data_IF_827790555853
#
_entry.id   IF_827790555853
#
_cell.length_a   1.000
_cell.length_b   1.000
_cell.length_c   1.000
_cell.angle_alpha   90.00
_cell.angle_beta   90.00
_cell.angle_gamma   90.00
#
_symmetry.space_group_name_H-M   'P 1'
#
loop_
_entity.id
_entity.type
_entity.pdbx_description
1 polymer ?
#
# COMPACT_ATOMS: atom_id res chain seq x y z
N UNK A 1 25.78 2.55 -23.35
CA UNK A 1 26.69 2.82 -21.86
C UNK A 1 26.16 1.51 -21.48
N UNK A 2 26.28 0.43 -21.49
CA UNK A 2 28.04 -0.31 -21.87
C UNK A 2 27.59 -1.71 -21.81
N UNK A 3 27.97 -2.10 -23.37
CA UNK A 3 27.54 -3.55 -23.51
C UNK A 3 28.83 -4.02 -23.02
N UNK A 4 29.56 -4.07 -22.04
CA UNK A 4 30.77 -4.76 -21.52
C UNK A 4 30.80 -5.43 -20.38
N UNK A 5 29.22 -5.53 -19.48
CA UNK A 5 28.30 -5.39 -18.42
C UNK A 5 28.17 -7.18 -18.85
N UNK A 6 27.75 -7.20 -19.67
CA UNK A 6 27.21 -8.73 -20.46
C UNK A 6 28.08 -9.45 -20.42
N UNK A 7 29.19 -9.15 -21.25
CA UNK A 7 30.21 -10.40 -21.48
C UNK A 7 31.27 -10.27 -19.75
N UNK A 8 30.73 -9.78 -19.43
CA UNK A 8 31.64 -10.24 -17.92
C UNK A 8 30.85 -11.16 -17.27
N UNK A 9 29.09 -11.30 -17.13
CA UNK A 9 28.67 -12.19 -16.83
C UNK A 9 28.45 -13.47 -17.50
N UNK A 10 28.48 -13.62 -18.48
CA UNK A 10 28.88 -14.81 -19.57
C UNK A 10 30.08 -15.62 -18.84
N UNK A 11 31.50 -14.79 -18.66
CA UNK A 11 33.00 -15.35 -18.94
C UNK A 11 32.54 -16.08 -17.26
N UNK A 12 32.07 -15.79 -16.18
CA UNK A 12 31.89 -16.22 -14.72
C UNK A 12 30.91 -17.53 -15.42
N UNK A 13 30.19 -17.47 -15.83
CA UNK A 13 29.19 -18.88 -16.12
C UNK A 13 30.08 -19.84 -16.57
N UNK A 14 31.47 -19.54 -17.40
CA UNK A 14 32.14 -20.70 -18.15
C UNK A 14 33.40 -21.11 -17.49
N UNK A 15 34.06 -20.56 -16.09
CA UNK A 15 34.98 -21.04 -15.64
C UNK A 15 34.87 -22.79 -14.61
N UNK A 16 35.90 -23.26 -15.34
CA UNK A 16 36.05 -24.86 -15.17
C UNK A 16 36.19 -24.60 -13.44
N UNK A 17 35.21 -25.29 -12.72
CA UNK A 17 35.40 -25.84 -11.04
C UNK A 17 36.16 -27.18 -10.85
N UNK A 18 37.97 -26.47 -10.38
CA UNK A 18 38.56 -27.91 -9.94
C UNK A 18 38.14 -27.86 -8.74
N UNK A 19 37.73 -29.59 -8.15
CA UNK A 19 37.54 -30.52 -7.12
C UNK A 19 37.85 -29.20 -5.71
N UNK A 20 36.87 -29.59 -4.76
CA UNK A 20 36.94 -29.73 -3.36
C UNK A 20 36.92 -27.78 -3.05
N UNK A 21 35.47 -27.60 -3.04
CA UNK A 21 35.05 -26.52 -1.81
C UNK A 21 33.60 -26.39 -2.46
N UNK A 22 32.59 -26.61 -1.55
CA UNK A 22 30.93 -26.86 -1.87
C UNK A 22 30.35 -25.10 -1.31
N UNK A 23 31.43 -24.83 -1.02
CA UNK A 23 30.96 -23.23 -0.54
C UNK A 23 30.67 -21.95 -1.71
N UNK A 24 30.95 -22.12 -2.72
CA UNK A 24 31.46 -20.72 -3.32
C UNK A 24 30.31 -20.78 -4.86
N UNK A 25 29.22 -21.90 -4.50
CA UNK A 25 27.95 -22.21 -5.40
C UNK A 25 26.83 -21.66 -4.89
N UNK A 26 26.70 -20.75 -3.49
CA UNK A 26 26.23 -20.33 -3.41
C UNK A 26 25.74 -18.60 -3.14
N UNK A 27 27.39 -18.00 -3.56
CA UNK A 27 27.30 -16.93 -3.89
C UNK A 27 27.02 -15.80 -5.55
N UNK A 28 27.24 -17.12 -6.35
CA UNK A 28 26.95 -16.96 -7.92
C UNK A 28 25.75 -16.42 -8.01
N UNK A 29 24.73 -17.27 -7.50
CA UNK A 29 23.14 -17.13 -7.20
C UNK A 29 22.91 -15.76 -5.99
N UNK A 30 23.04 -15.67 -5.19
CA UNK A 30 23.15 -14.52 -4.76
C UNK A 30 23.77 -12.94 -5.28
N UNK A 31 24.82 -13.47 -6.13
CA UNK A 31 24.80 -11.99 -6.77
C UNK A 31 24.40 -12.07 -7.99
N UNK A 32 23.68 -12.53 -8.44
CA UNK A 32 22.81 -12.48 -9.70
C UNK A 32 21.45 -12.23 -9.59
N UNK A 33 20.60 -12.36 -8.01
CA UNK A 33 19.75 -12.09 -7.39
C UNK A 33 19.95 -10.12 -6.98
N UNK A 34 21.19 -9.79 -6.66
CA UNK A 34 21.35 -8.76 -6.17
C UNK A 34 21.99 -7.38 -7.52
N UNK A 35 21.94 -8.33 -9.00
CA UNK A 35 22.42 -7.54 -10.30
C UNK A 35 20.78 -7.46 -11.09
N UNK A 36 20.00 -7.98 -10.67
CA UNK A 36 18.38 -7.93 -11.58
C UNK A 36 18.12 -6.18 -10.74
N UNK A 37 18.06 -5.42 -11.44
CA UNK A 37 17.54 -3.74 -11.27
C UNK A 37 15.53 -4.20 -12.33
N UNK A 38 14.88 -4.02 -10.96
CA UNK A 38 13.41 -3.62 -11.04
C UNK A 38 12.29 -3.54 -12.13
N UNK A 39 12.84 -4.41 -13.19
CA UNK A 39 12.03 -4.53 -14.32
C UNK A 39 12.05 -5.69 -14.88
N UNK A 40 11.55 -7.18 -14.69
CA UNK A 40 12.14 -8.20 -15.40
C UNK A 40 10.93 -9.03 -15.29
N UNK A 41 10.16 -9.36 -16.20
CA UNK A 41 8.78 -9.81 -16.29
C UNK A 41 8.81 -11.10 -15.44
N UNK A 42 7.60 -12.02 -15.25
CA UNK A 42 7.28 -12.52 -13.79
C UNK A 42 7.13 -14.28 -14.75
N UNK A 43 7.70 -14.24 -16.25
CA UNK A 43 7.77 -14.98 -16.62
C UNK A 43 8.91 -16.19 -16.64
N UNK A 44 10.35 -15.07 -16.47
CA UNK A 44 11.48 -15.81 -16.49
C UNK A 44 11.62 -16.37 -15.12
N UNK A 45 11.55 -15.84 -14.24
CA UNK A 45 11.25 -16.38 -12.73
C UNK A 45 10.27 -17.79 -13.01
N UNK A 46 9.74 -18.43 -13.01
CA UNK A 46 8.97 -19.66 -13.70
C UNK A 46 9.60 -20.65 -14.06
N UNK A 47 10.79 -19.98 -15.04
CA UNK A 47 11.52 -21.42 -15.58
C UNK A 47 12.82 -21.57 -15.04
N UNK A 48 13.53 -20.38 -13.93
CA UNK A 48 14.22 -20.85 -12.46
C UNK A 48 13.50 -21.98 -11.24
N UNK A 49 12.83 -22.00 -11.27
CA UNK A 49 11.61 -22.86 -10.22
C UNK A 49 11.33 -23.78 -10.48
N UNK A 50 11.50 -24.82 -11.75
CA UNK A 50 11.44 -26.20 -12.68
C UNK A 50 12.93 -26.99 -12.21
N UNK A 51 13.76 -26.42 -12.14
CA UNK A 51 14.81 -27.09 -11.98
C UNK A 51 14.97 -27.60 -10.89
N UNK A 52 14.26 -29.21 -10.63
CA UNK A 52 15.05 -30.42 -10.19
C UNK A 52 16.56 -30.67 -9.87
N UNK A 53 16.87 -30.96 -8.90
CA UNK A 53 18.32 -31.88 -8.94
C UNK A 53 18.60 -33.34 -9.33
N UNK A 54 18.64 -33.90 -10.66
CA UNK A 54 18.85 -34.83 -10.56
C UNK A 54 20.48 -35.49 -10.47
N UNK A 55 21.01 -36.47 -10.05
CA UNK A 55 22.14 -36.74 -9.50
C UNK A 55 23.47 -36.64 -10.21
N UNK A 56 23.42 -36.55 -11.76
CA UNK A 56 23.92 -36.53 -12.56
C UNK A 56 24.83 -35.16 -13.24
N UNK A 57 24.86 -33.60 -13.04
CA UNK A 57 25.13 -33.02 -12.91
C UNK A 57 24.11 -31.90 -14.21
N UNK A 58 24.51 -30.54 -14.37
CA UNK A 58 23.47 -30.08 -15.24
C UNK A 58 24.22 -29.92 -16.88
N UNK A 59 23.38 -30.74 -17.43
CA UNK A 59 24.00 -30.91 -19.15
C UNK A 59 22.78 -30.03 -19.83
N UNK A 60 23.39 -28.67 -20.36
CA UNK A 60 22.21 -28.20 -21.52
C UNK A 60 23.02 -28.79 -22.73
N UNK A 61 21.97 -29.16 -23.75
CA UNK A 61 21.45 -29.42 -25.04
C UNK A 61 21.48 -28.12 -26.09
N UNK A 62 22.32 -27.75 -26.84
CA UNK A 62 22.27 -26.99 -27.95
C UNK A 62 21.50 -26.58 -28.78
N UNK A 63 20.98 -25.06 -28.96
CA UNK A 63 20.42 -24.81 -30.17
C UNK A 63 21.73 -24.64 -31.36
N UNK A 64 21.30 -25.32 -31.98
CA UNK A 64 21.49 -24.93 -34.11
C UNK A 64 20.32 -24.41 -34.41
N UNK A 65 20.67 -23.21 -35.40
CA UNK A 65 19.55 -21.98 -36.04
C UNK A 65 19.78 -22.83 -37.15
N UNK A 66 19.38 -22.05 -38.72
CA UNK A 66 18.96 -20.78 -38.76
C UNK A 66 18.23 -19.87 -39.43
N UNK A 67 18.37 -18.43 -39.61
CA UNK A 67 18.15 -17.94 -40.60
C UNK A 67 16.13 -17.28 -41.01
N UNK A 68 16.23 -16.10 -40.83
CA UNK A 68 14.75 -14.91 -40.98
C UNK A 68 14.36 -14.47 -42.22
N UNK A 69 13.34 -14.07 -42.63
CA UNK A 69 13.48 -12.85 -42.58
C UNK A 69 11.68 -12.01 -42.44
N UNK A 70 11.78 -11.03 -42.27
CA UNK A 70 10.54 -9.86 -41.95
C UNK A 70 9.96 -9.42 -42.96
N UNK A 71 8.85 -9.67 -43.01
CA UNK A 71 7.61 -8.45 -43.66
C UNK A 71 6.58 -8.31 -43.03
N UNK A 72 6.01 -7.08 -43.17
CA UNK A 72 4.93 -6.19 -42.49
C UNK A 72 3.68 -6.86 -43.26
N UNK A 73 2.36 -5.88 -42.79
CA UNK A 73 1.28 -6.19 -43.55
C UNK A 73 0.44 -7.42 -43.39
N UNK A 74 -0.82 -6.63 -42.51
CA UNK A 74 -2.64 -7.76 -42.92
C UNK A 74 -3.46 -6.40 -42.49
N UNK A 75 -4.23 -5.49 -43.07
CA UNK A 75 -5.76 -5.46 -43.33
C UNK A 75 -6.36 -6.44 -44.16
N UNK A 76 -7.61 -5.80 -45.05
CA UNK A 76 -9.21 -6.14 -44.23
C UNK A 76 -9.24 -7.42 -45.56
N UNK A 77 -10.67 -8.25 -44.74
CA UNK A 77 -11.29 -9.09 -45.64
C UNK A 77 -11.96 -8.59 -46.99
N UNK A 78 -12.74 -8.77 -48.18
CA UNK A 78 -13.48 -8.41 -49.10
C UNK A 78 -14.82 -9.39 -48.81
N UNK A 79 -15.60 -8.34 -49.82
CA UNK A 79 -17.33 -9.07 -49.38
C UNK A 79 -17.33 -9.45 -51.07
N UNK A 80 -18.46 -10.30 -51.27
CA UNK A 80 -19.39 -9.95 -52.68
C UNK A 80 -20.34 -10.82 -51.73
N UNK A 81 -21.75 -10.65 -51.85
CA UNK A 81 -23.31 -10.42 -52.00
C UNK A 81 -24.12 -11.97 -52.70
N UNK A 82 -25.28 -11.79 -52.79
CA UNK A 82 -26.19 -11.04 -53.12
C UNK A 82 -27.75 -10.57 -52.76
N UNK A 83 -28.04 -9.84 -52.15
CA UNK A 83 -29.25 -8.67 -52.81
C UNK A 83 -30.50 -9.86 -52.15
N UNK A 84 -31.45 -8.93 -50.97
CA UNK A 84 -32.61 -9.00 -51.06
C UNK A 84 -32.98 -7.80 -50.33
N UNK A 85 -34.13 -6.93 -50.64
CA UNK A 85 -34.42 -5.74 -49.96
C UNK A 85 -35.12 -5.90 -48.71
N UNK A 86 -35.42 -3.96 -48.09
CA UNK A 86 -35.85 -3.93 -46.80
C UNK A 86 -37.06 -4.05 -46.26
N UNK A 87 -37.67 -4.04 -45.77
CA UNK A 87 -38.57 -3.75 -45.00
C UNK A 87 -38.39 -3.23 -43.45
N UNK A 88 -39.12 -1.99 -43.59
CA UNK A 88 -39.53 -1.09 -42.01
C UNK A 88 -40.53 -1.53 -41.31
N UNK A 89 -39.82 -1.65 -39.99
CA UNK A 89 -40.70 -1.29 -38.78
C UNK A 89 -39.87 -0.34 -37.74
N UNK A 90 -40.43 1.08 -37.83
CA UNK A 90 -39.73 1.81 -36.64
C UNK A 90 -40.82 1.20 -35.22
N UNK A 91 -40.01 1.16 -34.44
CA UNK A 91 -40.73 1.19 -33.23
C UNK A 91 -39.79 2.33 -32.11
N UNK A 92 -40.96 3.15 -31.18
CA UNK A 92 -40.80 4.18 -30.71
C UNK A 92 -39.63 4.37 -29.59
N UNK A 93 -38.66 5.48 -29.35
CA UNK A 93 -37.78 5.88 -28.38
C UNK A 93 -38.80 5.87 -27.03
N UNK A 94 -38.19 4.93 -26.20
CA UNK A 94 -38.19 5.62 -24.65
C UNK A 94 -37.77 6.47 -23.84
N UNK A 95 -37.75 6.92 -23.26
CA UNK A 95 -36.62 8.42 -23.03
C UNK A 95 -35.44 7.87 -21.72
N UNK A 96 -34.83 7.55 -22.23
CA UNK A 96 -33.22 7.01 -21.04
C UNK A 96 -33.19 8.20 -20.57
N UNK A 97 -33.64 7.58 -19.08
CA UNK A 97 -33.70 8.33 -17.97
C UNK A 97 -32.19 8.16 -17.43
N UNK A 98 -31.17 9.10 -17.57
CA UNK A 98 -29.62 9.07 -17.22
C UNK A 98 -29.53 9.30 -15.57
N UNK A 99 -29.76 7.92 -15.38
CA UNK A 99 -29.22 7.33 -14.11
C UNK A 99 -27.71 8.18 -13.96
N UNK A 100 -27.04 9.03 -13.11
CA UNK A 100 -25.65 9.37 -12.73
C UNK A 100 -25.47 8.25 -11.61
N UNK A 101 -24.80 7.03 -11.80
CA UNK A 101 -23.58 6.65 -11.16
C UNK A 101 -23.09 7.50 -10.07
N UNK A 102 -23.10 6.82 -8.66
CA UNK A 102 -22.53 7.32 -7.40
C UNK A 102 -20.72 7.66 -8.17
N UNK A 103 -20.49 8.37 -8.38
CA UNK A 103 -19.12 9.21 -8.89
C UNK A 103 -18.12 9.54 -7.70
N UNK A 104 -17.26 8.56 -7.20
CA UNK A 104 -16.82 9.74 -5.98
C UNK A 104 -15.92 10.89 -6.38
N UNK A 105 -15.70 11.31 -7.83
CA UNK A 105 -15.78 12.48 -7.80
C UNK A 105 -15.74 13.49 -7.04
N UNK A 106 -14.73 14.81 -7.00
CA UNK A 106 -15.10 15.86 -6.48
C UNK A 106 -15.90 16.95 -7.32
N UNK A 107 -17.01 17.27 -6.03
CA UNK A 107 -17.98 18.31 -6.55
C UNK A 107 -16.99 19.70 -7.62
N UNK A 108 -16.81 19.71 -9.36
CA UNK A 108 -15.94 21.34 -9.60
C UNK A 108 -15.77 22.04 -8.85
N UNK A 109 -15.30 22.57 -8.19
CA UNK A 109 -14.51 23.97 -7.24
C UNK A 109 -15.07 24.99 -8.31
N UNK A 110 -15.80 26.14 -8.32
CA UNK A 110 -16.08 27.49 -9.07
C UNK A 110 -14.60 27.86 -9.51
N UNK A 111 -13.89 28.35 -10.44
CA UNK A 111 -12.77 28.84 -10.47
C UNK A 111 -11.56 28.77 -10.22
N UNK A 112 -10.42 27.84 -10.69
CA UNK A 112 -9.38 27.92 -10.62
C UNK A 112 -8.18 28.70 -11.23
N UNK A 113 -7.81 29.79 -10.35
CA UNK A 113 -6.84 30.25 -11.43
C UNK A 113 -5.66 29.96 -11.92
N UNK A 114 -5.01 28.57 -11.77
CA UNK A 114 -4.00 28.46 -12.24
C UNK A 114 -4.11 26.95 -12.02
N UNK A 115 -4.45 26.19 -13.19
CA UNK A 115 -4.07 24.96 -13.48
C UNK A 115 -2.70 24.47 -13.64
N UNK A 116 -2.13 23.26 -13.17
CA UNK A 116 -0.79 22.68 -13.83
C UNK A 116 -0.99 22.54 -15.10
N UNK A 117 0.11 21.91 -15.81
CA UNK A 117 -0.16 20.71 -17.28
C UNK A 117 -1.05 19.51 -16.75
N UNK A 118 -1.24 18.85 -17.48
CA UNK A 118 -1.70 17.49 -17.44
C UNK A 118 -0.49 16.44 -17.27
N UNK A 119 -0.56 15.33 -16.43
CA UNK A 119 0.72 14.34 -15.95
C UNK A 119 -0.64 13.54 -16.11
N UNK A 120 0.40 11.85 -16.27
CA UNK A 120 -0.03 10.90 -17.00
C UNK A 120 1.53 10.12 -16.45
N UNK A 121 1.21 9.12 -15.19
CA UNK A 121 2.30 8.54 -14.71
C UNK A 121 2.64 6.77 -15.42
N UNK A 122 1.66 6.12 -15.30
CA UNK A 122 1.31 5.20 -15.97
C UNK A 122 0.05 4.36 -16.95
N UNK A 123 0.60 3.70 -17.54
CA UNK A 123 -0.87 3.43 -18.79
C UNK A 123 -1.35 2.00 -17.80
N UNK A 124 -2.64 1.96 -17.99
CA UNK A 124 -3.67 1.17 -17.72
C UNK A 124 -3.15 -0.16 -17.79
N UNK A 125 -2.60 -0.61 -16.68
CA UNK A 125 -1.23 -2.64 -16.85
C UNK A 125 -1.33 -2.40 -15.28
N UNK A 126 -1.25 -4.22 -15.82
CA UNK A 126 -1.32 -4.84 -14.14
C UNK A 126 -3.06 -4.49 -13.20
N UNK A 127 -2.92 -4.05 -11.99
CA UNK A 127 -3.74 -3.64 -11.70
C UNK A 127 -4.63 -2.54 -11.94
N UNK A 128 -4.07 -1.45 -12.84
CA UNK A 128 -5.30 -0.03 -13.28
C UNK A 128 -4.34 0.59 -13.42
N UNK A 129 -5.14 1.98 -13.20
CA UNK A 129 -4.55 3.46 -13.86
C UNK A 129 -3.86 4.23 -12.43
N UNK A 130 -2.76 4.87 -11.95
CA UNK A 130 -2.55 5.38 -10.99
C UNK A 130 -1.32 6.57 -10.83
N UNK A 131 -2.41 7.97 -10.87
CA UNK A 131 -2.06 9.15 -10.79
C UNK A 131 -1.85 9.72 -9.63
N UNK A 132 -1.42 9.27 -8.56
CA UNK A 132 -0.97 9.36 -7.43
C UNK A 132 -0.33 10.57 -7.13
N UNK A 133 -0.40 11.60 -6.17
CA UNK A 133 0.09 13.11 -6.10
C UNK A 133 1.64 12.94 -5.65
N UNK A 134 1.80 11.77 -4.96
CA UNK A 134 3.16 11.54 -4.18
C UNK A 134 4.50 11.15 -5.08
N UNK A 135 3.98 10.43 -6.31
CA UNK A 135 4.77 9.48 -7.35
C UNK A 135 4.38 11.03 -8.51
N UNK A 136 3.52 11.74 -8.66
CA UNK A 136 3.60 12.66 -9.64
C UNK A 136 4.57 13.92 -9.12
N UNK A 137 4.73 14.14 -7.97
CA UNK A 137 5.86 15.37 -7.38
C UNK A 137 6.99 14.76 -7.48
N UNK A 138 7.35 13.82 -7.23
CA UNK A 138 8.72 12.99 -7.10
C UNK A 138 9.30 13.18 -8.79
N UNK A 139 8.72 12.99 -9.65
CA UNK A 139 8.86 12.80 -11.35
C UNK A 139 8.96 13.90 -11.87
N UNK A 140 7.91 14.69 -11.39
CA UNK A 140 8.01 16.36 -11.54
C UNK A 140 8.03 17.11 -10.75
N UNK A 141 9.50 17.76 -10.14
CA UNK A 141 9.80 18.33 -8.80
C UNK A 141 9.33 20.19 -9.54
N UNK A 142 8.45 20.24 -8.39
CA UNK A 142 7.98 21.89 -8.38
C UNK A 142 7.36 22.25 -9.45
N UNK A 143 6.68 20.91 -9.97
CA UNK A 143 5.46 21.71 -10.94
C UNK A 143 3.96 21.24 -10.59
N UNK A 144 4.00 20.60 -9.05
CA UNK A 144 2.85 20.59 -8.60
C UNK A 144 2.79 21.26 -7.46
N UNK A 145 2.40 22.13 -6.51
CA UNK A 145 2.22 22.52 -5.69
C UNK A 145 1.91 21.90 -4.16
N UNK A 146 2.81 22.38 -3.28
CA UNK A 146 2.42 21.27 -1.87
C UNK A 146 0.74 21.51 -1.68
N UNK A 147 0.05 22.18 -1.61
CA UNK A 147 -1.04 21.64 -1.33
C UNK A 147 -2.34 22.16 -2.52
N UNK A 148 -2.52 21.23 -3.41
CA UNK A 148 -3.56 21.73 -4.34
C UNK A 148 -4.88 21.78 -4.16
N UNK A 149 -5.61 23.14 -4.58
CA UNK A 149 -7.06 23.23 -3.94
C UNK A 149 -8.01 22.49 -5.14
N UNK A 150 -7.29 21.90 -6.09
CA UNK A 150 -8.52 20.93 -7.14
C UNK A 150 -7.96 20.00 -7.63
N UNK A 151 -8.32 19.05 -8.24
CA UNK A 151 -7.72 17.76 -9.36
C UNK A 151 -8.60 17.73 -10.28
N UNK A 152 -8.04 17.62 -11.24
CA UNK A 152 -9.24 16.81 -12.54
C UNK A 152 -8.37 16.01 -13.35
N UNK A 153 -8.96 14.87 -13.42
CA UNK A 153 -8.60 13.64 -14.26
C UNK A 153 -9.65 13.26 -15.23
N UNK A 154 -9.05 13.21 -16.94
CA UNK A 154 -9.65 12.67 -18.14
C UNK A 154 -8.86 11.69 -18.71
N UNK A 155 -9.42 10.87 -19.60
CA UNK A 155 -9.26 9.78 -20.06
C UNK A 155 -7.82 10.31 -21.43
N UNK A 156 -6.79 10.09 -21.30
CA UNK A 156 -5.40 10.13 -22.09
C UNK A 156 -6.15 9.99 -23.73
N UNK A 157 -5.94 10.91 -24.65
CA UNK A 157 -5.96 10.75 -25.80
C UNK A 157 -7.60 11.36 -26.14
N UNK A 158 -8.65 10.91 -25.33
CA UNK A 158 -10.08 11.21 -25.70
C UNK A 158 -10.46 12.70 -25.31
N UNK A 159 -9.89 12.79 -24.10
CA UNK A 159 -9.80 14.15 -23.04
C UNK A 159 -11.35 13.74 -22.41
N UNK A 160 -12.08 12.61 -22.35
CA UNK A 160 -13.46 12.46 -21.42
C UNK A 160 -13.50 12.62 -20.11
N UNK A 161 -13.53 13.88 -19.44
CA UNK A 161 -13.96 13.59 -17.98
C UNK A 161 -14.27 12.44 -17.21
N UNK A 162 -12.95 11.97 -16.28
CA UNK A 162 -13.16 10.90 -15.85
C UNK A 162 -14.29 10.58 -14.75
N UNK A 163 -15.40 11.69 -14.83
CA UNK A 163 -16.68 11.55 -14.11
C UNK A 163 -17.62 11.28 -15.28
N UNK A 164 -17.51 11.31 -16.43
CA UNK A 164 -18.09 10.95 -17.36
C UNK A 164 -18.26 9.36 -17.92
N UNK A 165 -16.52 8.88 -17.71
CA UNK A 165 -16.76 7.35 -18.01
C UNK A 165 -17.16 6.18 -17.46
N UNK A 166 -18.33 6.69 -16.34
CA UNK A 166 -18.67 5.76 -15.84
C UNK A 166 -17.76 4.50 -14.95
N UNK A 167 -16.74 4.47 -14.94
CA UNK A 167 -15.74 3.66 -13.59
C UNK A 167 -15.25 4.19 -12.44
N UNK A 168 -15.05 3.52 -11.50
CA UNK A 168 -15.07 3.63 -10.23
C UNK A 168 -14.23 3.52 -9.85
N UNK A 169 -13.55 4.92 -8.86
CA UNK A 169 -12.39 5.24 -8.89
C UNK A 169 -12.24 5.09 -7.04
N UNK A 170 -10.25 4.44 -7.09
CA UNK A 170 -10.20 4.44 -5.65
C UNK A 170 -10.46 5.66 -4.78
N UNK A 171 -9.71 6.77 -5.61
CA UNK A 171 -9.24 7.83 -4.86
C UNK A 171 -9.55 8.88 -6.16
N UNK A 172 -10.20 9.69 -5.92
CA UNK A 172 -10.15 11.11 -6.67
C UNK A 172 -10.35 12.52 -6.16
N UNK A 173 -8.78 13.11 -5.15
CA UNK A 173 -8.99 13.86 -4.36
C UNK A 173 -7.26 14.66 -4.46
N UNK A 174 -7.12 15.70 -3.85
CA UNK A 174 -6.24 16.70 -3.99
C UNK A 174 -5.23 15.97 -3.17
N UNK A 175 -5.15 15.22 -1.86
CA UNK A 175 -4.15 14.14 -0.74
C UNK A 175 -3.31 13.24 -1.66
N UNK A 176 -4.55 12.33 -2.78
CA UNK A 176 -3.77 11.24 -2.69
C UNK A 176 -3.31 11.06 -4.16
N UNK A 177 -4.25 12.10 -5.37
CA UNK A 177 -3.96 11.49 -6.26
C UNK A 177 -5.27 11.59 -7.06
N UNK A 178 -5.50 10.39 -8.37
CA UNK A 178 -6.38 9.86 -9.14
C UNK A 178 -5.97 8.12 -8.45
N UNK A 179 -6.88 7.12 -8.71
CA UNK A 179 -7.12 6.09 -8.93
C UNK A 179 -7.76 5.18 -9.89
N UNK A 180 -7.82 4.46 -11.03
CA UNK A 180 -8.80 3.98 -11.03
C UNK A 180 -8.03 2.28 -11.05
N UNK A 181 -8.76 1.22 -10.35
CA UNK A 181 -8.45 -0.21 -10.50
C UNK A 181 -9.37 -1.08 -10.83
N UNK A 182 -8.42 -2.08 -11.96
CA UNK A 182 -9.20 -2.95 -12.82
C UNK A 182 -10.56 -3.62 -11.85
N UNK A 183 -10.36 -4.26 -10.73
CA UNK A 183 -11.00 -5.23 -10.12
C UNK A 183 -12.37 -4.27 -9.79
N UNK A 184 -12.09 -3.33 -9.71
CA UNK A 184 -13.76 -1.75 -9.47
C UNK A 184 -14.22 -2.09 -10.92
N UNK A 185 -13.65 -2.21 -11.82
CA UNK A 185 -14.85 -1.86 -13.23
C UNK A 185 -15.49 -3.44 -13.81
N UNK A 186 -16.59 -2.74 -13.96
CA UNK A 186 -17.20 -4.00 -14.64
C UNK A 186 -16.84 -4.77 -15.48
N UNK A 187 -16.00 -4.31 -16.54
CA UNK A 187 -15.37 -5.03 -17.64
C UNK A 187 -13.68 -5.16 -17.15
N UNK A 188 -13.50 -5.02 -16.28
CA UNK A 188 -12.12 -5.35 -15.39
C UNK A 188 -11.03 -4.65 -16.06
N UNK A 189 -11.38 -3.89 -16.56
CA UNK A 189 -10.32 -2.86 -17.18
C UNK A 189 -10.24 -0.86 -16.86
N UNK A 190 -9.69 -0.37 -16.40
CA UNK A 190 -9.29 0.72 -16.62
C UNK A 190 -9.19 1.55 -17.73
N UNK A 191 -9.76 2.85 -18.15
CA UNK A 191 -9.41 3.64 -19.02
C UNK A 191 -7.50 4.41 -18.55
N UNK A 192 -6.87 4.85 -19.57
CA UNK A 192 -5.84 5.31 -19.51
C UNK A 192 -5.97 6.65 -18.90
N UNK A 193 -5.75 7.32 -17.92
CA UNK A 193 -6.30 8.54 -16.99
C UNK A 193 -4.60 9.64 -16.91
N UNK A 194 -5.05 11.02 -17.61
CA UNK A 194 -3.82 11.81 -16.57
C UNK A 194 -4.74 12.85 -15.80
N UNK A 195 -4.07 13.29 -15.06
CA UNK A 195 -4.71 14.12 -13.88
C UNK A 195 -3.72 15.73 -14.20
N UNK A 196 -4.80 16.90 -13.89
CA UNK A 196 -3.96 17.84 -13.03
C UNK A 196 -4.81 18.44 -12.08
N UNK A 197 -3.56 19.69 -11.43
CA UNK A 197 -4.13 19.79 -9.89
C UNK A 197 -4.19 21.70 -10.30
N UNK A 198 -4.82 22.49 -9.81
CA UNK A 198 -5.69 23.72 -9.27
C UNK A 198 -3.82 24.26 -8.01
N UNK A 199 -3.63 24.96 -8.31
CA UNK A 199 -2.52 25.88 -7.47
C UNK A 199 -2.59 27.15 -7.45
N UNK A 200 -3.27 27.57 -6.36
CA UNK A 200 -3.10 28.50 -5.63
C UNK A 200 -1.05 29.44 -5.86
N UNK A 201 -0.86 30.06 -6.79
CA UNK A 201 0.43 31.19 -6.89
C UNK A 201 0.56 31.88 -5.46
N UNK A 202 1.01 31.12 -3.89
CA UNK A 202 2.01 31.83 -3.64
C UNK A 202 2.36 30.79 -2.17
N UNK A 203 4.13 30.58 -2.46
CA UNK A 203 4.52 29.89 -1.36
C UNK A 203 5.49 30.76 -0.70
N UNK A 204 5.53 31.52 -0.49
CA UNK A 204 6.19 32.90 0.10
C UNK A 204 5.40 34.20 0.82
N UNK A 205 4.80 33.62 1.76
CA UNK A 205 4.21 35.08 2.35
C UNK A 205 4.68 34.27 3.94
N UNK A 206 5.49 34.81 4.53
CA UNK A 206 6.41 35.15 5.63
C UNK A 206 6.62 36.64 5.61
N UNK A 207 6.47 37.17 6.49
CA UNK A 207 6.72 38.40 7.44
C UNK A 207 5.03 38.94 7.70
N UNK A 208 5.28 39.79 8.88
CA UNK A 208 5.50 39.84 10.20
C UNK A 208 4.80 40.02 11.28
N UNK A 209 5.43 40.02 12.73
CA UNK A 209 5.13 40.08 14.05
C UNK A 209 4.31 41.09 14.39
N UNK A 210 3.35 40.53 15.14
CA UNK A 210 2.77 41.13 16.63
C UNK A 210 2.58 40.57 17.82
N UNK A 211 3.00 40.71 18.84
CA UNK A 211 2.57 39.61 20.10
C UNK A 211 0.71 40.37 20.27
N UNK A 212 0.40 39.36 20.02
CA UNK A 212 -1.04 39.88 21.43
C UNK A 212 -0.52 39.09 22.94
N UNK A 213 -0.47 40.25 23.35
CA UNK A 213 -0.67 39.88 24.90
C UNK A 213 -1.50 38.95 25.65
N UNK A 214 -1.68 37.81 25.95
CA UNK A 214 -2.64 37.37 26.87
C UNK A 214 -2.93 38.13 28.36
N UNK A 215 -4.26 38.84 27.63
CA UNK A 215 -4.84 39.00 29.20
C UNK A 215 -5.60 37.67 30.04
N UNK A 216 -5.49 37.50 31.17
CA UNK A 216 -5.29 36.19 32.05
C UNK A 216 -7.38 36.41 32.66
N UNK A 217 -8.24 35.63 31.57
CA UNK A 217 -9.85 35.37 32.35
C UNK A 217 -9.11 34.37 32.93
N UNK A 218 -9.68 34.16 34.06
CA UNK A 218 -9.62 33.24 34.99
C UNK A 218 -10.85 32.65 34.59
N UNK A 219 -10.80 31.16 33.66
CA UNK A 219 -12.02 30.05 33.99
C UNK A 219 -12.04 29.29 35.24
N UNK A 220 -13.29 29.57 35.57
CA UNK A 220 -13.59 28.10 36.58
C UNK A 220 -13.69 27.02 36.00
N UNK A 221 -13.75 25.92 36.82
CA UNK A 221 -13.54 24.58 36.15
C UNK A 221 -14.58 24.13 35.26
N UNK A 222 -13.95 23.82 34.98
CA UNK A 222 -14.31 22.96 33.12
C UNK A 222 -15.12 21.64 33.86
N UNK A 223 -16.86 21.48 33.15
CA UNK A 223 -17.30 20.63 33.37
C UNK A 223 -16.68 19.32 33.13
N UNK A 224 -16.74 18.61 33.93
CA UNK A 224 -16.29 16.88 33.83
C UNK A 224 -16.76 16.44 32.03
N UNK A 225 -16.03 16.48 31.30
CA UNK A 225 -16.33 15.61 30.06
C UNK A 225 -16.73 13.98 30.49
N UNK A 226 -17.94 13.83 29.99
CA UNK A 226 -17.81 12.35 29.50
C UNK A 226 -16.23 11.46 29.32
N UNK A 227 -16.44 10.56 29.48
CA UNK A 227 -15.41 10.14 29.28
C UNK A 227 -15.99 9.68 27.78
N UNK A 228 -14.48 10.13 26.62
CA UNK A 228 -14.76 10.06 25.46
C UNK A 228 -15.07 8.44 25.13
N UNK A 229 -15.87 8.16 24.25
CA UNK A 229 -15.97 6.94 23.97
C UNK A 229 -14.94 6.38 22.65
N UNK A 230 -14.43 5.62 23.00
CA UNK A 230 -13.12 5.39 22.00
C UNK A 230 -14.39 4.73 21.03
N UNK A 231 -13.33 4.61 19.16
CA UNK A 231 -14.51 4.01 18.23
C UNK A 231 -13.31 2.52 17.98
N UNK A 232 -14.37 1.70 17.42
CA UNK A 232 -13.41 0.51 16.90
C UNK A 232 -13.65 0.63 15.04
N UNK A 233 -12.85 0.05 14.44
CA UNK A 233 -13.01 -0.24 12.90
C UNK A 233 -13.53 -1.45 12.79
N UNK A 234 -14.30 -1.89 12.38
CA UNK A 234 -14.35 -3.32 11.57
C UNK A 234 -14.46 -3.45 10.27
N UNK A 235 -13.11 -4.58 9.83
CA UNK A 235 -13.06 -5.41 8.52
C UNK A 235 -13.92 -6.59 8.26
N UNK A 236 -15.14 -6.01 7.23
CA UNK A 236 -15.90 -6.85 7.18
C UNK A 236 -15.70 -8.02 6.42
N UNK A 237 -15.94 -9.32 6.79
CA UNK A 237 -15.54 -10.38 5.76
C UNK A 237 -16.90 -10.60 3.95
N UNK A 238 -16.32 -11.12 2.90
CA UNK A 238 -15.36 -11.75 3.31
C UNK A 238 -13.94 -11.23 2.72
N UNK A 239 -13.00 -11.56 2.58
CA UNK A 239 -11.28 -11.54 2.11
C UNK A 239 -11.70 -11.24 1.03
N UNK A 240 -11.24 -9.61 1.08
CA UNK A 240 -10.76 -8.56 -0.51
C UNK A 240 -9.46 -7.50 0.04
N UNK A 241 -9.87 -6.99 -1.01
CA UNK A 241 -8.96 -5.95 -0.96
C UNK A 241 -8.84 -4.82 -0.83
N UNK A 242 -10.51 -3.91 -0.81
CA UNK A 242 -11.13 -3.27 -0.64
C UNK A 242 -11.56 -2.53 0.63
N UNK A 243 -11.71 -3.29 1.75
CA UNK A 243 -11.72 -2.75 3.01
C UNK A 243 -10.47 -2.73 4.33
N UNK A 244 -9.85 -1.69 3.95
CA UNK A 244 -8.79 -1.29 4.84
C UNK A 244 -9.28 0.28 5.41
N UNK A 245 -8.53 0.54 6.63
CA UNK A 245 -8.15 2.08 6.90
C UNK A 245 -6.74 2.61 6.83
N UNK A 246 -6.44 3.93 6.78
CA UNK A 246 -5.41 4.60 6.33
C UNK A 246 -5.48 5.67 7.85
N UNK A 247 -4.23 5.81 8.08
CA UNK A 247 -3.91 6.71 9.67
C UNK A 247 -3.44 8.13 8.82
N UNK A 248 -4.37 9.28 8.49
CA UNK A 248 -3.44 10.46 8.13
C UNK A 248 -2.54 11.21 8.73
N UNK A 249 -1.48 10.25 9.56
CA UNK A 249 -0.19 10.31 9.89
C UNK A 249 0.81 9.74 9.58
N UNK A 250 2.29 10.10 9.72
CA UNK A 250 3.05 9.84 9.14
C UNK A 250 4.54 9.90 10.41
N UNK A 251 5.86 8.88 10.13
CA UNK A 251 6.47 8.94 11.31
C UNK A 251 7.31 10.80 10.73
N UNK A 252 7.78 11.60 11.50
CA UNK A 252 8.48 12.67 11.36
C UNK A 252 9.65 12.33 11.02
N UNK A 253 10.51 11.22 12.25
CA UNK A 253 11.71 11.17 12.34
C UNK A 253 12.08 9.25 12.09
N UNK A 254 13.21 8.94 12.11
CA UNK A 254 13.54 7.68 11.52
C UNK A 254 12.98 6.79 13.43
N UNK A 255 12.56 5.86 13.54
CA UNK A 255 12.50 5.08 14.82
C UNK A 255 13.66 4.44 14.98
N UNK A 256 14.04 4.36 16.17
CA UNK A 256 15.21 3.25 16.36
C UNK A 256 14.64 2.60 17.72
N UNK A 257 13.59 2.52 18.43
CA UNK A 257 12.46 1.96 19.26
C UNK A 257 11.55 2.07 18.35
N UNK A 258 10.37 1.17 19.04
CA UNK A 258 8.72 1.53 19.33
C UNK A 258 8.20 0.07 20.39
N UNK A 259 6.76 1.15 20.42
CA UNK A 259 6.01 -0.17 20.86
C UNK A 259 4.89 0.23 20.46
N UNK A 260 4.23 -1.10 19.52
CA UNK A 260 3.24 -0.77 18.74
C UNK A 260 2.24 -1.69 19.21
N UNK A 261 0.89 -1.28 19.96
CA UNK A 261 -0.21 -1.81 20.47
C UNK A 261 -1.32 -2.03 19.45
N UNK A 262 -2.10 -3.20 19.72
CA UNK A 262 -3.55 -3.32 19.19
C UNK A 262 -4.78 -3.68 19.51
N UNK A 263 -5.68 -3.41 20.12
CA UNK A 263 -7.06 -4.24 20.74
C UNK A 263 -7.41 -4.69 19.22
N UNK A 264 -7.45 -5.97 19.00
CA UNK A 264 -7.87 -7.01 17.92
C UNK A 264 -9.25 -7.90 18.73
N UNK A 265 -10.48 -7.96 17.67
CA UNK A 265 -11.31 -9.20 17.59
C UNK A 265 -11.37 -9.58 16.57
N UNK A 266 -11.27 -11.34 16.73
CA UNK A 266 -11.60 -12.07 15.44
C UNK A 266 -11.47 -13.24 15.65
N UNK A 267 -12.01 -14.11 14.68
CA UNK A 267 -12.52 -15.30 14.88
C UNK A 267 -11.53 -15.92 13.52
N UNK A 268 -10.54 -14.98 12.67
CA UNK A 268 -9.64 -16.11 11.52
C UNK A 268 -8.92 -16.76 12.44
N UNK A 269 -7.85 -17.81 11.45
CA UNK A 269 -7.36 -18.61 11.54
C UNK A 269 -5.60 -18.45 11.68
N UNK A 270 -5.30 -18.79 12.68
CA UNK A 270 -3.75 -18.29 12.74
C UNK A 270 -2.71 -18.51 11.77
N UNK A 271 -3.43 -19.89 10.65
CA UNK A 271 -2.19 -20.21 10.21
C UNK A 271 -2.98 -19.50 8.84
N UNK A 272 -3.54 -18.64 8.07
CA UNK A 272 -3.67 -17.49 7.52
C UNK A 272 -2.97 -16.09 7.59
N UNK A 273 -2.43 -16.09 6.38
CA UNK A 273 -1.89 -14.60 6.46
C UNK A 273 -2.61 -13.11 6.61
N UNK A 274 -2.08 -12.94 7.35
CA UNK A 274 -3.15 -11.62 7.85
C UNK A 274 -2.46 -10.44 8.14
N UNK A 275 -2.56 -9.13 7.66
CA UNK A 275 -2.10 -8.14 8.38
C UNK A 275 -2.76 -7.33 9.03
N UNK A 276 -2.46 -7.13 9.80
CA UNK A 276 -3.19 -6.29 11.23
C UNK A 276 -2.67 -4.69 10.74
N UNK A 277 -1.32 -4.50 11.16
CA UNK A 277 -0.84 -3.07 10.77
C UNK A 277 0.20 -2.77 10.04
N UNK A 278 0.18 -2.72 8.26
CA UNK A 278 1.05 -2.04 7.57
C UNK A 278 1.73 -0.82 7.40
N UNK A 279 3.11 -0.99 7.76
CA UNK A 279 3.77 0.83 7.16
C UNK A 279 4.95 0.35 6.31
N UNK A 280 4.48 1.32 5.36
CA UNK A 280 5.67 1.67 3.85
C UNK A 280 5.90 2.60 3.89
N UNK A 281 7.15 2.62 3.01
CA UNK A 281 7.76 3.69 3.02
C UNK A 281 8.42 3.30 0.88
N UNK A 282 9.15 4.51 0.25
CA UNK A 282 9.41 4.22 -1.34
C UNK A 282 10.66 3.41 -1.25
N UNK A 283 11.39 2.54 -0.16
CA UNK A 283 12.50 2.15 -0.12
C UNK A 283 12.56 1.05 0.07
N UNK A 284 10.88 0.57 1.16
CA UNK A 284 10.51 -0.93 1.49
C UNK A 284 9.14 -0.57 1.81
N UNK A 285 8.00 -1.56 1.21
CA UNK A 285 6.68 -1.64 1.24
C UNK A 285 6.45 -2.74 2.50
N UNK A 286 7.78 -3.33 3.08
CA UNK A 286 7.93 -3.96 4.27
C UNK A 286 8.62 -3.46 5.45
N UNK A 287 8.03 -2.15 5.25
CA UNK A 287 8.90 -1.53 6.74
C UNK A 287 8.51 -1.73 7.51
N UNK A 288 7.53 -1.62 8.08
CA UNK A 288 6.94 -2.09 9.42
C UNK A 288 5.81 -2.67 9.41
N UNK A 289 5.59 -4.20 9.89
CA UNK A 289 4.02 -4.97 9.68
C UNK A 289 4.24 -5.68 10.83
N UNK A 290 2.96 -5.62 11.53
CA UNK A 290 1.99 -6.59 12.39
C UNK A 290 1.55 -7.77 11.72
N UNK A 291 2.09 -8.64 11.45
CA UNK A 291 1.59 -9.83 10.56
C UNK A 291 1.25 -11.53 11.07
N UNK A 292 0.60 -12.13 10.72
CA UNK A 292 0.15 -13.30 11.24
C UNK A 292 0.86 -14.86 9.74
N UNK A 293 1.14 -15.63 10.09
CA UNK A 293 1.02 -17.35 9.83
C UNK A 293 1.72 -17.78 10.70
N UNK A 294 0.62 -18.71 11.10
CA UNK A 294 1.68 -19.56 12.05
C UNK A 294 1.56 -18.90 13.18
N UNK A 295 0.84 -17.82 13.67
CA UNK A 295 1.55 -17.22 14.67
C UNK A 295 1.45 -15.50 13.97
N UNK A 296 1.72 -14.55 15.44
CA UNK A 296 2.51 -13.72 14.95
C UNK A 296 3.98 -13.10 14.27
N UNK A 297 4.39 -12.59 13.63
CA UNK A 297 5.02 -12.50 13.18
C UNK A 297 5.22 -10.82 12.87
N UNK A 298 7.02 -10.71 13.32
CA UNK A 298 7.26 -8.63 13.25
C UNK A 298 8.05 -8.59 11.94
N UNK A 299 7.43 -8.12 10.91
CA UNK A 299 8.32 -7.38 9.58
C UNK A 299 9.20 -6.24 10.02
N UNK A 300 10.17 -6.15 10.11
CA UNK A 300 11.20 -4.84 10.14
C UNK A 300 11.91 -4.79 8.66
N UNK A 301 12.13 -4.67 7.33
CA UNK A 301 12.16 -4.83 5.76
C UNK A 301 13.35 -6.09 6.02
N UNK A 302 12.92 -7.38 7.01
CA UNK A 302 13.23 -8.48 7.42
C UNK A 302 11.49 -8.93 8.43
N UNK A 303 12.09 -9.92 8.76
CA UNK A 303 11.04 -10.57 9.38
C UNK A 303 11.39 -11.70 10.72
N UNK A 304 11.15 -11.75 11.92
CA UNK A 304 10.82 -12.98 13.09
C UNK A 304 9.64 -13.30 13.13
N UNK A 305 9.84 -14.84 13.37
CA UNK A 305 8.64 -15.56 14.14
C UNK A 305 8.41 -14.94 15.62
N UNK A 306 7.85 -14.70 16.43
CA UNK A 306 7.75 -14.53 17.69
C UNK A 306 6.64 -15.93 18.45
N UNK A 307 5.15 -15.32 18.86
CA UNK A 307 4.54 -16.45 19.08
C UNK A 307 3.13 -16.76 18.39
N UNK A 308 2.28 -17.35 18.68
CA UNK A 308 0.75 -18.27 18.35
C UNK A 308 0.20 -18.15 19.63
N UNK A 309 -0.17 -16.83 20.14
CA UNK A 309 -1.31 -16.89 21.43
C UNK A 309 -2.75 -17.10 20.32
N UNK A 310 -3.35 -17.65 21.44
CA UNK A 310 -4.61 -17.64 21.13
C UNK A 310 -5.95 -16.96 21.33
N UNK A 311 -5.64 -15.74 20.65
CA UNK A 311 -5.96 -14.38 20.51
C UNK A 311 -7.13 -14.59 19.59
N UNK A 312 -7.28 -15.24 18.86
CA UNK A 312 -8.53 -15.64 17.77
C UNK A 312 -9.71 -16.08 18.06
N UNK A 313 -10.59 -16.12 19.25
CA UNK A 313 -11.32 -16.59 19.84
C UNK A 313 -12.54 -15.94 19.78
N UNK A 314 -12.63 -14.55 19.04
CA UNK A 314 -13.61 -14.02 18.46
C UNK A 314 -13.89 -12.79 20.03
N UNK A 315 -13.24 -13.10 20.74
CA UNK A 315 -13.16 -11.94 22.00
C UNK A 315 -12.19 -10.98 22.05
N UNK A 316 -12.15 -9.90 22.49
CA UNK A 316 -11.15 -8.93 22.47
C UNK A 316 -9.82 -8.74 23.34
N UNK A 317 -8.85 -9.05 22.79
CA UNK A 317 -7.25 -8.95 23.06
C UNK A 317 -7.08 -8.12 22.48
N UNK A 318 -5.61 -7.57 23.58
CA UNK A 318 -4.47 -6.33 23.67
C UNK A 318 -3.24 -7.22 22.67
N UNK A 319 -2.51 -6.40 21.74
CA UNK A 319 -1.50 -7.46 21.45
C UNK A 319 -0.61 -6.35 20.99
N UNK A 320 0.48 -6.49 22.16
CA UNK A 320 1.64 -5.33 21.65
C UNK A 320 2.98 -6.07 21.43
N UNK A 321 3.68 -5.26 20.32
CA UNK A 321 5.11 -5.41 20.21
C UNK A 321 6.07 -4.55 20.45
N UNK A 322 7.31 -5.22 20.72
CA UNK A 322 8.07 -3.48 21.13
C UNK A 322 9.55 -4.77 20.07
N UNK A 323 10.32 -3.39 19.86
CA UNK A 323 11.70 -3.36 19.45
C UNK A 323 12.84 -2.43 19.60
N UNK A 324 14.47 -2.47 19.72
CA UNK A 324 15.21 -1.85 19.99
C UNK A 324 16.25 -2.25 18.96
N UNK A 325 16.88 -1.05 18.70
CA UNK A 325 17.77 -1.33 17.83
C UNK A 325 19.12 -1.62 18.42
N UNK A 326 19.40 -0.55 19.46
CA UNK A 326 20.63 -1.22 20.25
C UNK A 326 21.01 -2.37 20.37
N UNK A 327 20.11 -3.15 20.10
CA UNK A 327 20.53 -4.66 20.77
C UNK A 327 19.84 -5.86 19.78
N UNK A 328 18.37 -4.89 19.33
CA UNK A 328 17.42 -5.80 18.03
C UNK A 328 16.51 -6.93 19.35
N UNK A 329 16.54 -6.26 20.17
CA UNK A 329 15.98 -6.94 21.43
C UNK A 329 13.93 -6.69 20.90
N UNK A 330 13.62 -7.65 21.08
CA UNK A 330 11.70 -7.63 20.93
C UNK A 330 11.23 -8.30 21.74
N UNK A 331 9.41 -7.71 22.33
CA UNK A 331 9.02 -8.48 22.58
C UNK A 331 7.75 -8.47 22.51
N UNK A 332 7.01 -9.65 22.72
CA UNK A 332 5.33 -9.78 22.29
C UNK A 332 4.60 -10.33 23.55
N UNK A 333 3.30 -8.92 23.58
CA UNK A 333 2.70 -9.22 24.91
C UNK A 333 1.40 -9.09 24.52
N UNK A 334 0.58 -10.39 25.26
CA UNK A 334 -1.02 -10.73 24.73
C UNK A 334 -1.38 -10.40 26.53
N UNK A 335 -2.37 -9.52 26.27
CA UNK A 335 -3.46 -8.55 27.51
C UNK A 335 -2.77 -8.92 28.71
N UNK A 336 -1.48 -7.77 28.57
CA UNK A 336 -0.95 -7.21 28.86
C UNK A 336 0.38 -8.29 29.77
N UNK A 337 0.24 -9.54 29.17
CA UNK A 337 1.00 -10.51 29.79
C UNK A 337 2.24 -10.58 28.69
N UNK A 338 3.85 -10.95 29.11
CA UNK A 338 4.35 -11.16 27.94
C UNK A 338 4.49 -12.78 27.70
N UNK A 339 4.42 -12.63 26.56
CA UNK A 339 4.55 -14.35 25.64
C UNK A 339 5.54 -14.71 25.50
N UNK A 340 6.13 -13.58 24.25
CA UNK A 340 7.83 -14.26 23.74
C UNK A 340 7.99 -13.22 23.61
N UNK A 341 9.59 -13.29 23.77
CA UNK A 341 11.05 -12.21 23.49
C UNK A 341 12.26 -13.11 22.78
N UNK A 342 12.98 -11.79 22.26
CA UNK A 342 14.45 -11.99 21.81
C UNK A 342 14.99 -11.05 21.40
N UNK A 343 16.06 -11.47 20.67
CA UNK A 343 17.41 -9.89 20.60
C UNK A 343 17.97 -10.54 19.76
N UNK A 344 18.65 -9.97 19.33
CA UNK A 344 19.36 -9.76 18.12
C UNK A 344 18.93 -9.39 16.76
N UNK A 345 17.40 -8.81 16.25
CA UNK A 345 17.17 -8.82 15.44
C UNK A 345 16.95 -7.70 15.30
N UNK A 346 17.51 -7.29 13.67
CA UNK A 346 17.86 -5.90 13.45
C UNK A 346 18.53 -4.86 13.78
N UNK A 347 19.50 -5.39 14.53
CA UNK A 347 20.87 -4.32 15.16
C UNK A 347 21.09 -3.80 14.65
N UNK A 348 21.26 -2.23 15.04
CA UNK A 348 21.67 -1.15 14.06
C UNK A 348 20.56 -0.69 13.26
N UNK A 349 19.34 -1.09 13.08
CA UNK A 349 18.82 -0.93 12.45
C UNK A 349 17.40 0.32 12.53
N UNK A 350 16.59 0.59 11.77
CA UNK A 350 15.46 1.78 12.17
C UNK A 350 14.63 1.37 11.31
N UNK A 351 13.00 1.84 11.57
CA UNK A 351 11.99 2.67 10.93
C UNK A 351 11.85 3.51 10.14
N UNK A 352 12.14 3.73 8.79
CA UNK A 352 12.15 5.08 8.16
C UNK A 352 11.02 6.01 8.17
N UNK A 353 11.07 7.70 8.16
CA UNK A 353 10.12 7.99 8.65
C UNK A 353 9.30 8.50 7.10
N UNK A 354 8.36 9.14 7.02
CA UNK A 354 7.51 9.55 5.71
C UNK A 354 6.63 8.81 5.22
N UNK A 355 6.44 7.57 5.61
CA UNK A 355 5.54 6.48 4.92
C UNK A 355 4.17 6.49 5.04
N UNK A 356 3.75 5.49 4.81
CA UNK A 356 1.92 5.21 4.75
C UNK A 356 1.60 4.36 6.15
N UNK A 357 0.96 4.49 6.73
CA UNK A 357 0.53 3.57 7.44
C UNK A 357 -1.03 3.00 7.02
N UNK A 358 -1.39 1.58 6.82
CA UNK A 358 -2.51 0.68 6.62
C UNK A 358 -2.90 -0.21 7.66
N UNK A 359 -4.13 -0.35 7.87
CA UNK A 359 -4.64 -1.28 9.11
C UNK A 359 -5.27 -2.36 8.14
N UNK A 360 -5.76 -3.59 8.61
CA UNK A 360 -6.42 -4.56 7.56
C UNK A 360 -5.94 -5.00 6.03
N UNK A 361 -4.42 -4.44 5.74
CA UNK A 361 -4.32 -4.82 4.32
C UNK A 361 -2.48 -5.22 4.69
N UNK A 362 -1.89 -5.69 3.66
CA UNK A 362 -0.29 -5.85 3.44
C UNK A 362 -0.17 -5.14 2.24
N UNK A 363 0.88 -3.82 2.77
CA UNK A 363 1.20 -3.00 1.34
C UNK A 363 2.23 -3.88 0.47
N UNK A 364 2.08 -3.99 -1.31
CA UNK A 364 3.34 -4.54 -1.90
C UNK A 364 3.61 -2.76 -2.58
N UNK A 365 2.85 -2.22 -2.43
CA UNK A 365 3.68 -0.60 -2.21
C UNK A 365 2.83 0.38 -1.37
N UNK A 366 3.36 1.24 -1.43
CA UNK A 366 2.98 2.73 -0.30
C UNK A 366 2.20 3.49 -0.97
N UNK A 367 0.48 2.89 0.15
CA UNK A 367 -0.82 3.05 0.01
C UNK A 367 -1.47 1.98 -1.01
N UNK A 368 -0.93 0.39 -1.26
CA UNK A 368 -1.87 -0.44 -2.17
C UNK A 368 -1.26 -1.34 -2.32
N UNK A 369 -2.08 -2.03 -3.63
CA UNK A 369 -1.38 -3.35 -4.29
C UNK A 369 -2.02 -4.50 -3.26
N UNK A 370 -2.52 -4.36 -2.51
CA UNK A 370 -2.94 -5.34 -1.58
C UNK A 370 -3.74 -6.59 -2.01
N UNK A 371 -3.12 -7.99 -1.41
CA UNK A 371 -3.30 -9.33 -1.38
C UNK A 371 -4.81 -9.57 -0.19
N UNK A 372 -5.71 -10.16 -1.21
CA UNK A 372 -6.82 -10.59 -0.10
C UNK A 372 -6.78 -11.51 0.39
N UNK A 373 -5.51 -12.28 0.15
CA UNK A 373 -4.82 -13.93 1.19
C UNK A 373 -4.65 -13.15 2.07
N UNK A 374 -3.58 -12.03 1.89
CA UNK A 374 -3.17 -10.94 3.59
C UNK A 374 -4.15 -9.97 4.26
N UNK A 375 -5.66 -9.88 3.82
CA UNK A 375 -6.44 -9.38 4.41
C UNK A 375 -7.14 -9.66 6.00
N UNK A 376 -7.16 -8.86 7.06
CA UNK A 376 -7.85 -8.80 8.16
C UNK A 376 -9.15 -8.84 7.50
N UNK A 377 -9.94 -9.66 8.76
CA UNK A 377 -11.61 -9.90 8.81
C UNK A 377 -11.51 -9.60 10.35
N UNK A 378 -12.60 -8.76 11.13
CA UNK A 378 -12.48 -8.42 12.62
C UNK A 378 -12.74 -7.35 12.87
N UNK A 379 -11.90 -6.93 14.11
CA UNK A 379 -12.83 -5.32 14.22
C UNK A 379 -11.12 -4.84 15.08
N UNK A 380 -10.54 -3.59 14.64
CA UNK A 380 -9.46 -3.09 15.42
C UNK A 380 -9.83 -1.71 16.63
N UNK A 381 -9.47 -1.67 17.51
CA UNK A 381 -9.27 -0.33 18.32
C UNK A 381 -7.45 -0.34 18.98
N UNK A 382 -7.97 0.78 19.25
CA UNK A 382 -6.46 1.48 20.14
C UNK A 382 -4.94 1.35 19.55
N UNK A 383 -4.99 1.30 18.40
CA UNK A 383 -4.06 0.98 17.45
C UNK A 383 -2.58 2.55 17.76
N UNK A 384 -1.83 2.13 18.98
CA UNK A 384 -1.17 2.95 19.55
C UNK A 384 0.27 3.09 18.77
N UNK A 385 1.24 3.75 18.73
CA UNK A 385 2.27 4.06 18.17
C UNK A 385 3.38 4.66 19.74
N UNK A 386 4.24 4.27 20.19
CA UNK A 386 5.32 5.07 20.93
C UNK A 386 6.57 4.52 20.19
N UNK A 387 7.29 6.21 20.55
CA UNK A 387 9.08 5.75 19.91
C UNK A 387 9.85 4.97 20.57
N UNK A 388 9.43 4.59 22.01
CA UNK A 388 10.35 3.85 22.75
C UNK A 388 9.57 2.19 23.37
N UNK A 389 10.89 1.35 23.88
CA UNK A 389 10.04 0.88 24.55
C UNK A 389 9.52 0.76 25.81
N UNK A 390 8.00 0.24 25.97
CA UNK A 390 7.43 0.99 26.88
C UNK A 390 7.97 -0.54 28.01
N UNK A 391 7.29 0.14 29.70
CA UNK A 391 7.74 -1.13 30.62
C UNK A 391 6.31 -2.23 30.48
N UNK A 392 6.93 -3.27 31.40
CA UNK A 392 5.40 -4.21 31.65
C UNK A 392 4.23 -3.28 31.97
N UNK A 393 4.18 -2.23 32.98
CA UNK A 393 3.41 -1.94 33.51
C UNK A 393 1.93 -0.76 32.57
N UNK A 394 3.31 -0.16 32.10
CA UNK A 394 2.86 0.61 30.69
C UNK A 394 2.37 0.21 30.00
N UNK A 395 2.46 -1.32 29.37
CA UNK A 395 1.79 -2.58 28.48
C UNK A 395 0.11 -2.48 29.49
N UNK A 396 0.49 -2.94 30.44
CA UNK A 396 -0.89 -3.39 31.21
C UNK A 396 -1.62 -2.19 31.54
N UNK A 397 -1.36 -1.14 31.54
CA UNK A 397 -2.32 -0.02 31.52
C UNK A 397 -3.66 0.46 30.58
N UNK A 398 -4.61 0.43 30.90
CA UNK A 398 -5.95 0.91 29.95
C UNK A 398 -5.40 1.43 28.85
N UNK A 399 -6.93 1.76 28.34
CA UNK A 399 -7.08 2.73 27.08
C UNK A 399 -6.53 4.23 27.25
N UNK A 400 -6.44 4.74 28.24
CA UNK A 400 -6.16 5.98 28.92
C UNK A 400 -5.08 6.78 28.39
N UNK A 401 -4.02 5.28 28.31
CA UNK A 401 -2.50 5.06 28.06
C UNK A 401 -1.76 5.61 25.57
N UNK A 402 -2.08 6.85 26.11
CA UNK A 402 -2.45 6.86 24.51
C UNK A 402 -0.52 7.24 23.39
N UNK A 403 -0.36 6.87 22.85
CA UNK A 403 0.96 6.30 21.41
C UNK A 403 1.27 8.41 21.48
N UNK A 404 2.71 8.49 21.71
CA UNK A 404 3.23 9.81 21.42
C UNK A 404 3.16 9.88 19.71
N UNK A 405 3.38 9.26 18.98
CA UNK A 405 3.86 8.68 17.63
C UNK A 405 2.79 8.46 16.73
N UNK A 406 1.26 7.05 17.51
CA UNK A 406 0.18 7.14 17.17
C UNK A 406 -0.92 7.13 17.96
N UNK A 407 -1.67 8.42 18.13
CA UNK A 407 -2.85 7.95 19.24
C UNK A 407 -3.85 7.53 18.69
N UNK A 408 -4.95 6.39 18.76
CA UNK A 408 -5.92 6.46 18.44
C UNK A 408 -7.04 7.21 18.45
N UNK A 409 -7.07 7.75 19.27
CA UNK A 409 -8.55 8.60 19.49
C UNK A 409 -8.42 10.38 18.74
N UNK A 410 -7.00 10.23 18.71
CA UNK A 410 -6.38 12.02 17.64
C UNK A 410 -6.17 11.81 16.41
N UNK A 411 -5.70 10.77 16.29
CA UNK A 411 -5.23 10.51 14.81
C UNK A 411 -6.48 10.05 13.91
N UNK A 412 -6.39 11.11 12.50
CA UNK A 412 -7.48 10.85 11.73
C UNK A 412 -6.96 9.97 11.13
N UNK A 413 -8.21 9.18 10.59
CA UNK A 413 -8.01 7.50 10.23
C UNK A 413 -9.17 7.20 9.38
N UNK A 414 -8.84 7.22 7.57
CA UNK A 414 -9.65 7.11 6.80
C UNK A 414 -10.28 5.67 6.70
N UNK A 415 -11.30 5.38 6.53
CA UNK A 415 -12.08 4.28 6.11
C UNK A 415 -12.33 3.97 4.71
N UNK A 416 -11.93 2.85 4.05
CA UNK A 416 -11.79 2.80 3.08
C UNK A 416 -13.28 1.35 2.24
N UNK A 417 -13.85 1.02 1.56
CA UNK A 417 -14.82 0.13 0.88
C UNK A 417 -16.26 -0.12 2.09
N UNK A 418 -16.48 -1.32 2.45
CA UNK A 418 -17.10 -1.60 3.58
C UNK A 418 -16.77 -1.88 5.00
N UNK A 419 -15.71 -1.09 5.28
CA UNK A 419 -15.05 -1.00 6.47
C UNK A 419 -15.90 0.34 7.29
N UNK A 420 -15.97 0.10 8.38
CA UNK A 420 -16.96 0.99 9.20
C UNK A 420 -16.52 1.28 10.72
N UNK A 421 -16.94 2.35 11.16
CA UNK A 421 -16.94 2.84 12.19
C UNK A 421 -17.99 2.64 13.56
N UNK A 422 -17.40 2.23 14.29
CA UNK A 422 -18.40 1.74 15.87
C UNK A 422 -17.98 2.40 17.05
N UNK A 423 -18.74 2.55 18.26
CA UNK A 423 -18.63 2.50 19.24
C UNK A 423 -17.14 1.34 19.69
N UNK A 424 -16.14 1.37 20.94
CA UNK A 424 -15.47 1.04 21.48
C UNK A 424 -15.39 1.12 23.14
N UNK A 425 -15.83 0.13 23.70
CA UNK A 425 -15.31 0.30 25.16
C UNK A 425 -14.69 -0.57 25.44
N UNK A 426 -13.11 -0.04 26.01
CA UNK A 426 -12.20 -0.56 26.89
C UNK A 426 -12.35 -1.14 27.85
N UNK A 427 -11.77 -2.71 28.48
CA UNK A 427 -12.23 -2.95 29.44
C UNK A 427 -13.43 -3.82 29.58
N UNK A 428 -14.30 -3.62 28.60
CA UNK A 428 -15.95 -4.77 28.78
C UNK A 428 -15.81 -5.71 28.04
#
# INVERSE_FOLDING_TARGET
>A
MDDNKEQEALRVLQAPTTSDDDKLGIDAVDFAEKSINQDADAEYALALRNLRPNSNGWKVSSLNGPANPIIADHAPRPDNAPNRAPSTTKAPANPTITTQGPTNAPTEPPNCDRWTGWFDRDNPSGNGDFETLLHLRRENPGKICSTPSAIQARVRGSQVPASQTGEHFDYYDTDVGFACTNYRQSDRYCQDYEVRFCCSQNPNSGTTNAPANPTIATQGPAPTEPPSVSQKIIFPGPRGIDDYARMETTLSEDLTSFTLCVHMRSNMDSSNEISLVSYAVSQSYNELILFVKGGFMLHLQSYIQMADPPVWDGEWHTVCTTWRSSDGAWQLYTDGALTASGSGFRVGGRVRRGGTWILGQEQDVVGGRFDADQSFIGELSEVNLWDRVLSPAEIAADCSYHGNVIDWDTTNTRVFGQASRAEYQCGK
#
